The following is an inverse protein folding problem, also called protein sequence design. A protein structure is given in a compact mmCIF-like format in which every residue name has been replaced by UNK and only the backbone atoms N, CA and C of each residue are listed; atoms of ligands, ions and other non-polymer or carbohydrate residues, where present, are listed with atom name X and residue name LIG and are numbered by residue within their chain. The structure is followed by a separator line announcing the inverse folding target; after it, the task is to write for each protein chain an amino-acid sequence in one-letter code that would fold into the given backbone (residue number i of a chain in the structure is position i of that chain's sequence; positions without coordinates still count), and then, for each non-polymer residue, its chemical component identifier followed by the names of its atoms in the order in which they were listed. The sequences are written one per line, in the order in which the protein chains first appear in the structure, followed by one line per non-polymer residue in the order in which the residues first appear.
data_IF_436652647140
#
_entry.id   IF_436652647140
#
_cell.length_a   1.000
_cell.length_b   1.000
_cell.length_c   1.000
_cell.angle_alpha   90.00
_cell.angle_beta   90.00
_cell.angle_gamma   90.00
#
_symmetry.space_group_name_H-M   'P 1'
#
loop_
_entity.id
_entity.type
_entity.pdbx_description
1 polymer ?
#
# COMPACT_ATOMS: atom_id res chain seq x y z
N UNK A 1 11.12 21.78 1.73
CA UNK A 1 11.18 21.46 0.46
C UNK A 1 11.50 20.12 0.61
N UNK A 2 12.30 19.40 0.88
CA UNK A 2 12.82 18.06 0.44
C UNK A 2 11.43 17.43 0.53
N UNK A 3 10.43 17.76 2.36
CA UNK A 3 9.68 16.91 3.13
C UNK A 3 8.26 17.57 2.12
N UNK A 4 8.04 18.40 1.34
CA UNK A 4 7.14 18.33 0.75
C UNK A 4 7.28 17.56 -0.62
N UNK A 5 8.34 17.80 -1.52
CA UNK A 5 8.34 16.65 -2.51
C UNK A 5 8.11 15.32 -1.82
N UNK A 6 8.78 14.99 -0.87
CA UNK A 6 8.32 13.33 -0.34
C UNK A 6 7.15 13.41 -0.19
N UNK A 7 5.84 13.97 0.47
CA UNK A 7 4.78 14.50 0.33
C UNK A 7 3.95 14.33 -0.79
N UNK A 8 4.26 14.81 -1.87
CA UNK A 8 3.95 15.09 -3.22
C UNK A 8 4.14 13.78 -4.05
N UNK A 9 5.02 12.97 -3.64
CA UNK A 9 5.18 11.53 -4.43
C UNK A 9 4.40 10.72 -3.37
N UNK A 10 3.52 10.83 -2.58
CA UNK A 10 2.68 10.09 -1.52
C UNK A 10 1.29 10.30 -2.27
N UNK A 11 0.98 11.66 -2.47
CA UNK A 11 0.13 11.90 -2.91
C UNK A 11 -0.50 11.47 -4.77
N UNK A 12 0.41 11.17 -5.20
CA UNK A 12 0.14 10.75 -6.86
C UNK A 12 0.49 9.43 -6.47
N UNK A 13 0.33 8.79 -5.41
CA UNK A 13 0.80 6.78 -5.24
C UNK A 13 -0.55 6.64 -4.53
N UNK A 14 -1.60 8.08 -4.37
CA UNK A 14 -3.02 7.97 -3.71
C UNK A 14 -3.23 7.90 -2.50
N UNK A 15 -2.23 8.53 -1.77
CA UNK A 15 -2.37 8.89 -0.58
C UNK A 15 -2.58 10.11 -0.01
N UNK A 16 -3.48 10.26 1.54
CA UNK A 16 -3.47 11.80 2.07
C UNK A 16 -5.12 12.05 0.89
N UNK A 17 -5.79 11.23 0.26
CA UNK A 17 -7.07 12.29 -0.21
C UNK A 17 -7.93 10.45 -0.42
N UNK A 18 -9.27 11.00 -0.88
CA UNK A 18 -10.09 9.86 -1.35
C UNK A 18 -9.51 9.23 -2.51
N UNK A 19 -9.45 7.88 -2.95
CA UNK A 19 -9.04 7.51 -4.12
C UNK A 19 -10.70 7.58 -5.59
N UNK A 20 -11.80 7.95 -4.48
CA UNK A 20 -12.77 7.62 -5.47
C UNK A 20 -13.50 6.41 -5.73
N UNK A 21 -13.82 5.86 -5.16
CA UNK A 21 -13.78 4.10 -4.97
C UNK A 21 -15.46 4.62 -5.18
N UNK A 22 -16.07 3.67 -5.57
CA UNK A 22 -17.67 3.18 -5.99
C UNK A 22 -18.12 2.98 -4.53
N UNK A 23 -17.65 2.54 -3.51
CA UNK A 23 -18.12 2.28 -2.30
C UNK A 23 -18.62 3.30 -1.57
N UNK A 24 -19.70 3.81 -0.73
CA UNK A 24 -19.49 4.49 0.67
C UNK A 24 -18.53 4.94 1.52
N UNK A 25 -18.51 5.80 2.46
CA UNK A 25 -17.58 5.68 3.33
C UNK A 25 -15.87 5.83 2.99
N UNK A 26 -15.68 5.79 1.97
CA UNK A 26 -13.95 5.82 2.01
C UNK A 26 -13.27 7.25 2.64
N UNK A 27 -12.63 6.95 3.66
CA UNK A 27 -12.00 7.97 4.18
C UNK A 27 -10.23 8.20 3.49
N UNK A 28 -9.96 9.14 3.23
CA UNK A 28 -8.94 9.96 3.10
C UNK A 28 -7.54 9.80 3.45
N UNK A 29 -7.64 9.29 5.04
CA UNK A 29 -6.31 9.02 5.19
C UNK A 29 -5.77 10.18 5.61
N UNK A 30 -4.56 10.30 6.00
CA UNK A 30 -3.98 11.28 6.13
C UNK A 30 -2.31 11.25 6.07
N UNK A 31 -1.47 12.27 5.22
CA UNK A 31 -0.22 12.70 4.83
C UNK A 31 -0.18 13.79 5.61
N UNK A 32 0.57 14.34 6.51
CA UNK A 32 1.54 15.28 7.05
C UNK A 32 1.73 16.37 5.66
N UNK A 33 2.23 17.98 6.25
CA UNK A 33 2.75 18.96 4.99
C UNK A 33 3.43 19.79 6.31
N UNK A 34 4.22 20.36 5.67
CA UNK A 34 4.97 21.24 6.49
C UNK A 34 4.43 22.64 7.05
N UNK A 35 2.68 23.35 6.46
CA UNK A 35 1.95 23.62 7.14
C UNK A 35 1.19 23.09 8.35
N UNK A 36 1.06 21.41 8.36
CA UNK A 36 0.60 21.10 9.62
C UNK A 36 1.58 20.98 10.58
N UNK A 37 3.50 20.47 10.70
CA UNK A 37 3.90 20.92 11.09
C UNK A 37 4.21 22.63 11.70
N UNK A 38 4.20 23.50 10.95
CA UNK A 38 4.60 24.60 11.19
C UNK A 38 3.06 24.90 12.32
N UNK A 39 1.98 24.28 12.30
CA UNK A 39 1.10 24.75 13.47
C UNK A 39 0.88 23.97 14.39
N UNK A 40 1.51 22.76 14.38
CA UNK A 40 1.81 22.02 15.86
C UNK A 40 3.15 22.45 16.40
N UNK A 41 4.45 22.73 15.76
CA UNK A 41 5.39 22.54 16.37
C UNK A 41 5.77 24.56 16.67
N UNK A 42 5.28 25.16 15.78
CA UNK A 42 5.59 26.61 14.98
C UNK A 42 6.64 26.65 14.18
N UNK A 43 6.85 27.82 13.53
CA UNK A 43 7.40 27.70 12.22
C UNK A 43 9.11 28.22 12.56
N UNK A 44 9.63 27.09 11.65
CA UNK A 44 10.94 27.17 11.88
C UNK A 44 11.73 26.14 13.15
N UNK A 45 10.66 25.33 14.17
CA UNK A 45 11.10 24.84 15.23
C UNK A 45 10.51 23.42 14.70
N UNK A 46 10.74 22.98 14.09
CA UNK A 46 10.26 21.09 13.63
C UNK A 46 11.85 21.01 12.52
N UNK A 47 12.29 20.08 12.63
CA UNK A 47 13.54 19.29 12.10
C UNK A 47 13.48 18.17 11.27
N UNK A 48 14.32 17.64 10.28
CA UNK A 48 14.13 15.67 10.29
C UNK A 48 13.99 14.97 11.21
N UNK A 49 14.66 14.95 12.71
CA UNK A 49 14.55 13.97 13.81
C UNK A 49 12.87 14.10 13.53
N UNK A 50 11.58 15.34 14.15
CA UNK A 50 10.72 15.61 13.85
C UNK A 50 9.54 14.37 12.84
N UNK A 51 10.51 14.92 12.02
CA UNK A 51 10.09 13.77 10.65
C UNK A 51 10.53 12.76 10.42
N UNK A 52 11.04 12.13 11.28
CA UNK A 52 11.73 10.65 10.75
C UNK A 52 10.54 9.77 10.89
N UNK A 53 9.65 9.79 11.64
CA UNK A 53 8.55 8.82 12.09
C UNK A 53 7.59 8.09 10.76
N UNK A 54 7.81 9.48 9.99
CA UNK A 54 6.66 9.51 8.87
C UNK A 54 7.82 8.96 7.96
N UNK A 55 8.88 9.12 7.67
CA UNK A 55 9.82 8.06 6.81
C UNK A 55 9.98 6.77 6.96
N UNK A 56 9.22 6.13 7.98
CA UNK A 56 8.99 4.65 8.20
C UNK A 56 7.19 3.97 8.40
N UNK A 57 6.68 4.82 8.03
CA UNK A 57 5.29 4.84 7.71
C UNK A 57 4.26 5.41 8.99
N UNK A 58 4.87 5.85 10.18
CA UNK A 58 4.62 6.17 11.20
C UNK A 58 4.43 7.24 11.53
N UNK A 59 3.97 7.51 12.80
CA UNK A 59 3.22 8.68 13.30
C UNK A 59 2.32 9.52 13.04
N UNK A 60 2.43 10.73 12.10
CA UNK A 60 0.88 10.85 11.52
C UNK A 60 0.38 10.94 10.19
N UNK A 61 1.40 9.75 9.88
CA UNK A 61 0.31 9.24 8.68
C UNK A 61 -0.71 8.07 8.75
N UNK A 62 -1.70 8.82 8.38
CA UNK A 62 -2.91 7.21 8.14
C UNK A 62 -3.20 6.99 6.79
N UNK A 63 -2.91 5.78 7.05
CA UNK A 63 -3.37 5.04 5.25
C UNK A 63 -4.18 4.40 5.57
N UNK A 64 -5.36 3.84 4.76
CA UNK A 64 -6.45 3.01 4.33
C UNK A 64 -5.79 1.78 3.94
N UNK A 65 -6.46 0.15 4.45
CA UNK A 65 -5.56 -0.89 3.68
C UNK A 65 -6.35 -0.84 2.19
N UNK A 66 -7.03 0.18 1.73
CA UNK A 66 -7.27 0.36 0.36
C UNK A 66 -6.31 1.29 -0.43
N UNK A 67 -5.69 2.16 0.34
CA UNK A 67 -4.40 2.87 -0.23
C UNK A 67 -2.99 2.13 -0.32
N UNK A 68 -2.75 1.36 0.56
CA UNK A 68 -1.73 0.44 0.25
C UNK A 68 -1.99 -0.64 -0.13
N UNK A 69 -3.33 -1.29 -0.17
CA UNK A 69 -3.42 -2.10 -1.32
C UNK A 69 -2.82 -1.75 -3.22
N UNK A 70 -3.55 0.12 -3.50
CA UNK A 70 -3.13 0.91 -4.46
C UNK A 70 -1.62 1.03 -4.79
N UNK A 71 -1.29 1.29 -3.42
CA UNK A 71 0.48 0.82 -3.50
C UNK A 71 1.06 0.12 -4.23
N UNK A 72 0.64 -0.98 -3.69
CA UNK A 72 0.88 -2.89 -4.14
C UNK A 72 0.62 -2.85 -5.46
N UNK A 73 -0.44 -3.03 -6.06
CA UNK A 73 -0.96 -2.53 -7.83
C UNK A 73 0.03 -1.95 -8.53
N UNK A 74 -0.09 -0.72 -8.16
CA UNK A 74 0.70 0.60 -8.59
C UNK A 74 2.55 -0.19 -8.86
N UNK A 75 3.11 -0.76 -7.96
CA UNK A 75 4.19 -1.56 -7.83
C UNK A 75 4.64 -2.93 -9.12
N UNK A 76 3.37 -3.39 -8.78
CA UNK A 76 3.08 -4.42 -9.61
C UNK A 76 3.11 -3.93 -10.71
N UNK A 77 2.23 -3.12 -11.47
CA UNK A 77 2.06 -2.44 -12.79
C UNK A 77 3.39 -1.75 -13.20
N UNK A 78 4.30 -1.31 -12.53
CA UNK A 78 5.73 -0.92 -12.66
C UNK A 78 5.51 0.84 -12.94
N UNK A 79 4.48 1.55 -12.03
CA UNK A 79 4.23 2.59 -11.75
C UNK A 79 2.88 3.28 -12.41
N UNK A 80 2.19 2.58 -12.41
CA UNK A 80 0.74 3.05 -12.72
C UNK A 80 -0.46 2.36 -12.14
N UNK A 81 -1.67 2.47 -11.71
CA UNK A 81 -2.97 2.49 -11.27
C UNK A 81 -4.25 2.92 -11.82
N UNK A 82 -5.42 1.99 -11.63
CA UNK A 82 -6.48 2.81 -12.13
C UNK A 82 -7.52 2.81 -10.78
N UNK A 83 -8.36 3.96 -10.61
CA UNK A 83 -9.02 4.15 -9.46
C UNK A 83 -9.19 3.23 -8.79
N UNK A 84 -9.31 2.34 -7.94
CA UNK A 84 -10.12 1.12 -7.62
C UNK A 84 -11.54 1.14 -7.40
N UNK A 85 -12.44 -0.02 -7.83
CA UNK A 85 -14.13 -0.20 -7.99
C UNK A 85 -14.37 -1.39 -7.56
N UNK A 86 -15.57 -1.75 -7.75
CA UNK A 86 -15.63 -3.04 -7.48
C UNK A 86 -17.34 -3.05 -9.01
N UNK A 87 -17.54 -2.40 -9.07
CA UNK A 87 -18.59 -2.22 -10.91
C UNK A 87 -17.27 -2.77 -11.83
N UNK A 88 -17.46 -3.46 -12.37
CA UNK A 88 -16.86 -4.26 -13.46
C UNK A 88 -17.65 -4.24 -14.58
N UNK A 89 -18.92 -3.71 -14.78
CA UNK A 89 -19.94 -3.63 -15.97
C UNK A 89 -21.13 -3.02 -15.63
N UNK A 90 -21.67 -1.93 -16.27
CA UNK A 90 -22.85 -1.87 -16.39
C UNK A 90 -24.05 -1.77 -17.19
N UNK A 91 -24.53 -2.18 -17.61
CA UNK A 91 -25.46 -3.30 -18.39
C UNK A 91 -25.84 -1.91 -19.71
N UNK A 92 -25.46 -2.13 -20.57
CA UNK A 92 -25.41 -0.69 -21.69
C UNK A 92 -25.11 0.74 -21.64
N UNK A 93 -23.93 0.89 -20.57
CA UNK A 93 -23.32 1.83 -20.55
C UNK A 93 -21.84 1.70 -20.16
N UNK A 94 -20.98 2.47 -20.98
CA UNK A 94 -19.09 2.27 -19.99
C UNK A 94 -19.14 3.00 -18.78
N UNK A 95 -18.29 2.23 -18.17
CA UNK A 95 -17.91 2.70 -17.00
C UNK A 95 -17.40 4.16 -16.67
N UNK A 96 -17.64 5.09 -16.13
CA UNK A 96 -16.91 6.71 -16.23
C UNK A 96 -15.49 6.60 -16.25
N UNK A 97 -14.96 7.42 -16.88
CA UNK A 97 -13.53 7.94 -17.30
C UNK A 97 -12.80 7.86 -16.02
N UNK A 98 -13.08 7.98 -14.82
CA UNK A 98 -12.11 7.60 -13.70
C UNK A 98 -11.88 6.67 -13.49
N UNK A 99 -12.59 5.41 -13.70
CA UNK A 99 -12.27 4.38 -13.63
C UNK A 99 -11.52 3.68 -14.76
N UNK A 100 -11.44 4.37 -16.09
CA UNK A 100 -10.70 3.52 -16.96
C UNK A 100 -9.94 4.69 -17.24
N UNK A 101 -9.07 5.57 -16.87
CA UNK A 101 -7.95 6.27 -16.76
C UNK A 101 -6.63 5.90 -16.10
N UNK A 102 -5.73 5.63 -16.45
CA UNK A 102 -4.64 5.57 -15.63
C UNK A 102 -4.49 6.43 -15.12
N UNK A 103 -3.79 6.21 -13.78
CA UNK A 103 -2.54 7.74 -12.89
C UNK A 103 -1.31 6.93 -12.75
N UNK A 104 -0.43 7.98 -13.25
CA UNK A 104 0.95 7.45 -13.44
C UNK A 104 1.90 8.84 -12.88
N UNK A 105 2.08 7.91 -11.19
CA UNK A 105 2.89 8.90 -10.44
C UNK A 105 4.21 9.41 -11.40
N UNK A 106 4.73 10.71 -11.26
CA UNK A 106 5.80 11.32 -11.99
C UNK A 106 7.18 10.65 -10.97
N UNK A 107 7.17 8.77 -11.39
CA UNK A 107 8.06 8.34 -10.24
C UNK A 107 9.38 8.20 -11.18
N UNK A 108 10.38 7.93 -11.55
CA UNK A 108 11.17 7.13 -12.53
C UNK A 108 10.70 5.62 -12.40
N UNK A 109 10.41 5.05 -13.39
CA UNK A 109 9.94 3.60 -13.98
C UNK A 109 11.18 2.62 -13.06
N UNK A 110 12.78 2.65 -13.25
CA UNK A 110 13.56 1.83 -12.40
C UNK A 110 13.18 1.68 -11.00
N UNK A 111 13.19 2.42 -10.36
CA UNK A 111 12.72 2.59 -8.76
C UNK A 111 11.78 1.50 -8.56
N UNK A 112 10.60 1.45 -9.42
CA UNK A 112 9.39 0.37 -9.48
C UNK A 112 10.01 -1.30 -9.74
N UNK A 113 11.38 -1.72 -10.49
CA UNK A 113 11.45 -3.37 -10.63
C UNK A 113 12.87 -2.95 -9.45
N UNK A 114 13.64 -1.91 -8.71
CA UNK A 114 14.50 -2.60 -7.71
C UNK A 114 13.47 -2.65 -6.35
N UNK A 115 12.38 -2.14 -5.95
CA UNK A 115 11.13 -2.19 -5.13
C UNK A 115 10.79 -3.91 -5.29
N UNK A 116 10.15 -3.89 -6.56
CA UNK A 116 9.76 -5.12 -6.73
C UNK A 116 10.51 -6.60 -6.58
N UNK A 117 11.68 -6.27 -6.81
CA UNK A 117 13.03 -7.65 -6.64
C UNK A 117 12.84 -7.61 -5.01
N UNK A 118 13.49 -6.53 -4.42
CA UNK A 118 12.84 -6.30 -2.85
C UNK A 118 11.84 -6.91 -2.23
N UNK A 119 10.88 -6.75 -2.54
CA UNK A 119 9.73 -7.24 -2.21
C UNK A 119 9.49 -9.05 -2.55
N UNK A 120 10.24 -9.31 -3.74
CA UNK A 120 10.35 -11.35 -4.31
C UNK A 120 11.55 -11.09 -3.03
N UNK A 121 12.61 -10.87 -2.91
CA UNK A 121 13.52 -10.94 -1.67
C UNK A 121 12.98 -11.78 -0.39
N UNK A 122 12.09 -10.50 0.21
CA UNK A 122 11.32 -10.43 0.83
C UNK A 122 10.35 -11.96 1.04
N UNK A 123 9.89 -12.44 0.19
CA UNK A 123 9.52 -13.54 -0.28
C UNK A 123 10.21 -14.95 -0.23
N UNK A 124 11.21 -14.58 -0.68
CA UNK A 124 12.89 -15.73 -0.77
C UNK A 124 12.95 -16.48 0.60
N UNK A 125 13.46 -15.05 0.98
CA UNK A 125 14.65 -15.57 2.44
C UNK A 125 14.32 -14.51 3.32
N UNK A 126 13.25 -13.66 3.04
CA UNK A 126 13.12 -12.23 4.31
C UNK A 126 12.01 -12.86 5.01
N UNK A 127 11.72 -11.74 5.44
CA UNK A 127 10.32 -12.14 6.91
C UNK A 127 8.62 -12.39 6.31
N UNK A 128 9.04 -12.67 5.36
CA UNK A 128 7.86 -13.16 3.97
C UNK A 128 7.80 -14.21 3.74
N UNK A 129 8.89 -15.00 4.01
CA UNK A 129 8.61 -16.36 3.86
C UNK A 129 7.59 -17.37 3.72
N UNK A 130 6.66 -17.53 4.79
CA UNK A 130 4.92 -17.85 4.57
C UNK A 130 4.64 -17.27 3.45
N UNK A 131 4.79 -16.28 2.48
CA UNK A 131 4.51 -16.32 1.60
C UNK A 131 4.36 -17.17 -0.01
N UNK A 132 5.59 -17.60 0.11
CA UNK A 132 6.15 -18.72 -0.75
C UNK A 132 4.83 -19.66 -0.84
N UNK A 133 4.57 -19.82 -2.17
CA UNK A 133 4.32 -21.70 -2.65
C UNK A 133 3.92 -21.70 -3.62
N UNK A 134 4.46 -22.83 -4.04
CA UNK A 134 4.59 -23.50 -5.24
C UNK A 134 5.61 -22.90 -5.84
N UNK A 135 4.69 -22.54 -7.30
CA UNK A 135 5.72 -21.67 -8.78
C UNK A 135 5.14 -20.63 -8.42
N UNK A 136 3.98 -20.38 -7.82
CA UNK A 136 3.85 -18.76 -8.06
C UNK A 136 3.95 -18.02 -7.42
N UNK A 137 4.93 -17.08 -7.98
CA UNK A 137 6.27 -15.97 -7.88
C UNK A 137 5.07 -14.93 -6.49
N UNK A 138 5.00 -14.93 -5.55
CA UNK A 138 4.30 -13.36 -4.54
C UNK A 138 5.62 -12.60 -4.61
N UNK A 139 5.23 -11.40 -4.34
CA UNK A 139 6.39 -10.28 -3.93
C UNK A 139 5.46 -9.74 -2.75
N UNK A 140 6.56 -9.47 -1.47
CA UNK A 140 5.55 -9.25 -0.10
C UNK A 140 6.38 -8.22 0.73
N UNK A 141 5.18 -7.56 1.52
CA UNK A 141 6.57 -6.68 2.79
C UNK A 141 5.27 -6.77 3.76
N UNK A 142 6.20 -6.97 4.77
CA UNK A 142 5.45 -7.23 6.29
C UNK A 142 5.36 -5.71 6.60
N UNK A 143 4.71 -5.09 7.74
CA UNK A 143 5.01 -3.74 8.23
C UNK A 143 4.00 -4.33 9.66
N UNK A 144 4.81 -3.67 10.69
CA UNK A 144 4.35 -3.42 12.23
C UNK A 144 4.12 -1.89 12.95
N UNK A 145 3.04 -2.11 13.06
CA UNK A 145 2.46 -0.32 13.40
C UNK A 145 2.74 -0.13 14.87
N UNK A 146 3.50 0.25 15.64
CA UNK A 146 3.34 0.65 16.75
C UNK A 146 2.06 0.85 17.06
N UNK A 147 1.75 0.78 18.45
CA UNK A 147 0.63 1.32 19.58
C UNK A 147 0.89 1.71 20.93
N UNK A 148 0.92 2.73 21.33
CA UNK A 148 0.76 3.05 23.09
C UNK A 148 -0.06 2.57 23.47
N UNK A 149 0.64 1.85 24.50
CA UNK A 149 -0.19 0.95 25.52
C UNK A 149 -0.70 -0.26 25.56
N UNK A 150 -0.34 -0.68 24.05
CA UNK A 150 -1.54 -2.05 23.16
C UNK A 150 -0.03 -2.75 22.48
N UNK A 151 -0.29 -3.76 22.11
CA UNK A 151 0.28 -4.66 20.83
C UNK A 151 -0.08 -4.07 19.79
N UNK A 152 1.39 -4.53 18.76
CA UNK A 152 1.32 -3.24 17.54
C UNK A 152 0.12 -4.17 16.75
N UNK A 153 -0.14 -3.42 15.41
CA UNK A 153 -0.63 -3.45 14.31
C UNK A 153 0.20 -4.60 13.23
N UNK A 154 -0.43 -5.86 13.26
CA UNK A 154 0.19 -6.73 12.68
C UNK A 154 -0.07 -6.30 10.53
N UNK A 155 0.52 -5.88 10.02
CA UNK A 155 0.69 -5.82 8.27
C UNK A 155 0.82 -6.72 7.85
N UNK A 156 0.55 -6.85 6.29
CA UNK A 156 0.93 -7.51 5.36
C UNK A 156 0.51 -6.75 3.81
N UNK A 157 1.50 -6.91 2.84
CA UNK A 157 1.04 -5.95 1.70
C UNK A 157 1.85 -7.16 0.73
N UNK A 158 0.98 -7.76 -0.44
CA UNK A 158 2.07 -8.17 -1.10
C UNK A 158 1.11 -8.47 -3.00
N UNK A 159 1.50 -9.21 -4.05
CA UNK A 159 0.75 -9.27 -5.25
C UNK A 159 1.98 -10.42 -5.80
N UNK A 160 0.84 -11.30 -7.08
CA UNK A 160 1.69 -12.25 -7.56
C UNK A 160 2.30 -11.30 -8.45
N UNK A 161 3.27 -12.12 -9.67
CA UNK A 161 4.06 -11.50 -10.29
C UNK A 161 3.21 -12.09 -12.06
N UNK A 162 2.36 -13.23 -11.41
CA UNK A 162 1.50 -13.43 -12.99
C UNK A 162 0.59 -12.59 -13.51
N UNK A 163 0.66 -12.51 -14.78
CA UNK A 163 0.01 -11.73 -15.38
C UNK A 163 -1.48 -11.84 -15.97
N UNK A 164 -1.19 -13.43 -15.56
CA UNK A 164 -2.76 -14.27 -16.11
C UNK A 164 -3.80 -14.40 -14.52
N UNK A 165 -2.90 -13.89 -13.56
CA UNK A 165 -3.20 -13.92 -12.18
C UNK A 165 -3.28 -12.49 -11.45
N UNK A 166 -3.67 -11.59 -11.44
CA UNK A 166 -3.05 -10.43 -11.09
C UNK A 166 -4.02 -10.74 -9.82
N UNK A 167 -3.21 -10.28 -8.78
CA UNK A 167 -3.95 -10.24 -7.78
C UNK A 167 -2.90 -9.55 -6.60
N UNK A 168 -3.54 -8.39 -6.15
CA UNK A 168 -2.82 -7.79 -4.86
C UNK A 168 -4.01 -8.07 -3.79
N UNK A 169 -3.07 -8.24 -2.37
CA UNK A 169 -3.53 -8.18 -1.01
C UNK A 169 -2.78 -7.55 -0.30
N UNK A 170 -3.86 -6.63 0.82
CA UNK A 170 -3.24 -6.15 1.81
C UNK A 170 -4.65 -6.70 3.29
N UNK A 171 -3.27 -7.11 4.35
CA UNK A 171 -4.14 -7.65 5.19
C UNK A 171 -3.83 -6.56 6.48
N UNK A 172 -4.75 -6.27 7.66
CA UNK A 172 -4.33 -5.69 9.03
C UNK A 172 -4.73 -7.05 10.25
N UNK A 173 -3.82 -7.01 10.98
CA UNK A 173 -4.70 -7.38 12.08
C UNK A 173 -3.96 -6.68 13.14
N UNK A 174 -5.18 -5.51 13.57
CA UNK A 174 -5.36 -5.08 14.93
C UNK A 174 -4.54 -5.83 15.92
N UNK A 175 -3.79 -5.22 17.04
CA UNK A 175 -3.52 -5.58 18.30
C UNK A 175 -2.60 -7.01 18.06
N UNK A 176 -2.25 -7.52 16.85
CA UNK A 176 -2.11 -8.81 16.66
C UNK A 176 -0.59 -8.92 16.51
N UNK A 177 0.42 -8.20 17.23
CA UNK A 177 2.22 -8.03 17.05
C UNK A 177 2.86 -7.70 15.94
N UNK A 178 3.47 -8.65 15.38
CA UNK A 178 4.48 -8.75 13.90
C UNK A 178 3.51 -8.83 13.09
N UNK A 179 3.68 -7.79 11.55
CA UNK A 179 4.03 -8.13 10.36
C UNK A 179 4.02 -9.77 9.82
N UNK A 180 5.08 -10.34 10.43
CA UNK A 180 5.48 -11.95 10.06
C UNK A 180 4.48 -12.71 10.66
N UNK A 181 3.94 -12.29 11.53
CA UNK A 181 2.60 -13.14 12.16
C UNK A 181 1.26 -13.51 11.63
N UNK A 182 -0.05 -12.58 12.53
CA UNK A 182 -1.74 -13.24 11.57
C UNK A 182 -1.37 -12.41 10.16
N UNK A 183 -1.37 -11.56 10.10
CA UNK A 183 -1.36 -10.22 8.58
C UNK A 183 -1.53 -11.54 7.67
N UNK A 184 0.25 -11.64 7.60
CA UNK A 184 1.63 -12.47 6.63
C UNK A 184 0.15 -13.55 6.64
N UNK A 185 0.00 -14.53 7.73
CA UNK A 185 -0.99 -15.58 7.62
C UNK A 185 -2.06 -16.00 7.25
N UNK A 186 -2.67 -15.22 6.93
CA UNK A 186 -3.93 -14.49 6.64
C UNK A 186 -3.86 -14.25 4.84
N UNK A 187 -3.30 -13.43 4.95
CA UNK A 187 -2.91 -13.21 3.29
C UNK A 187 -2.25 -14.17 2.68
N UNK A 188 -2.01 -14.99 3.05
CA UNK A 188 -1.43 -16.27 2.54
C UNK A 188 -2.05 -17.29 2.37
N UNK A 189 -3.49 -17.83 3.00
CA UNK A 189 -4.41 -18.28 2.90
C UNK A 189 -5.13 -17.95 1.82
N UNK A 190 -5.73 -16.37 1.95
CA UNK A 190 -6.18 -15.44 0.98
C UNK A 190 -5.39 -15.74 -0.40
N UNK A 191 -4.38 -15.73 -0.58
CA UNK A 191 -3.47 -15.90 -2.23
C UNK A 191 -3.41 -16.96 -2.56
N UNK A 192 -3.21 -18.17 -1.36
CA UNK A 192 -3.24 -19.88 -1.95
C UNK A 192 -4.69 -19.96 -2.33
N UNK A 193 -6.02 -19.29 -1.78
CA UNK A 193 -7.12 -19.80 -2.62
C UNK A 193 -7.66 -19.17 -3.26
N UNK A 194 -7.36 -17.98 -3.78
CA UNK A 194 -7.80 -16.96 -4.84
C UNK A 194 -6.96 -17.55 -6.21
N UNK A 195 -5.14 -18.21 -5.68
CA UNK A 195 -4.50 -18.19 -7.08
C UNK A 195 -5.01 -19.63 -7.80
N UNK A 196 -5.10 -20.74 -6.43
CA UNK A 196 -5.73 -22.40 -6.94
C UNK A 196 -7.07 -22.15 -7.59
N UNK A 197 -7.74 -21.34 -6.96
CA UNK A 197 -9.60 -21.28 -7.71
C UNK A 197 -9.21 -20.91 -9.15
N UNK A 198 -8.34 -20.05 -9.97
CA UNK A 198 -8.06 -19.69 -10.77
C UNK A 198 -7.36 -20.17 -12.19
N UNK A 199 -6.62 -21.35 -11.49
CA UNK A 199 -5.49 -22.16 -12.11
C UNK A 199 -6.78 -23.65 -12.41
#
# INVERSE_FOLDING_TARGET
KAFEIWKNYLVEMGFGYKLGVDLPGESRGFIPNSKFYNKVYGENRWSANTVISVAIGQGEILATPLQIANLSATIANRGWYYTPHVVRRISGTKLPAQYTTRHTPHINKNYYQDIAEGMRMAVVGGTCRQAQFGDIEVCGKTGTAQVDGAKSHSWFVGYSQREDLPLAVVCIAENAGYGSGVALSVSNKVMQHFLRAMT
#
